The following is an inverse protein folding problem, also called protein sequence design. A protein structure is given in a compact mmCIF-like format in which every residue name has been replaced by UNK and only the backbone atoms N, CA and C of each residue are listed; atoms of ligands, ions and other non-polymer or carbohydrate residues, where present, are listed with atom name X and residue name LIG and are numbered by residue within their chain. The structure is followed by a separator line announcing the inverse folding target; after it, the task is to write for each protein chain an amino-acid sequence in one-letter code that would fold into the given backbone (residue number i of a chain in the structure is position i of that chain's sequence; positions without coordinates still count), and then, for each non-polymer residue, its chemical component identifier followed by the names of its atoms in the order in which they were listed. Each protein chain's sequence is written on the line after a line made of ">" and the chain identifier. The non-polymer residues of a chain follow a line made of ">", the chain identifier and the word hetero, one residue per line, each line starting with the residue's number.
data_IF_745184013621
#
_entry.id   IF_745184013621
#
_cell.length_a   1.000
_cell.length_b   1.000
_cell.length_c   1.000
_cell.angle_alpha   90.00
_cell.angle_beta   90.00
_cell.angle_gamma   90.00
#
_symmetry.space_group_name_H-M   'P 1'
#
loop_
_entity.id
_entity.type
_entity.pdbx_description
1 polymer ?
#
# COMPACT_ATOMS: atom_id res chain seq x y z
N UNK A 1 2.44 -33.42 -10.60
CA UNK A 1 2.76 -32.42 -11.10
C UNK A 1 1.89 -30.62 -10.98
N UNK A 2 0.87 -31.25 -11.74
CA UNK A 2 -0.19 -29.85 -11.74
C UNK A 2 -0.96 -29.29 -10.49
N UNK A 3 -1.04 -30.20 -9.48
CA UNK A 3 -1.67 -30.26 -7.94
C UNK A 3 -0.49 -29.07 -7.22
N UNK A 4 0.95 -29.71 -7.58
CA UNK A 4 2.19 -28.79 -6.90
C UNK A 4 2.05 -27.28 -7.53
N UNK A 5 2.02 -26.93 -8.87
CA UNK A 5 1.74 -25.91 -9.57
C UNK A 5 0.72 -25.01 -8.87
N UNK A 6 -0.78 -26.14 -8.40
CA UNK A 6 -1.70 -25.14 -8.29
C UNK A 6 -1.47 -24.72 -6.64
N UNK A 7 -0.90 -25.35 -5.81
CA UNK A 7 -0.74 -25.09 -4.58
C UNK A 7 0.63 -23.97 -4.03
N UNK A 8 1.26 -24.11 -5.20
CA UNK A 8 2.78 -22.71 -5.35
C UNK A 8 2.23 -22.00 -5.53
N UNK A 9 0.93 -21.56 -7.05
CA UNK A 9 0.45 -20.47 -7.29
C UNK A 9 -0.79 -20.14 -6.15
N UNK A 10 -1.61 -20.50 -5.62
CA UNK A 10 -2.17 -20.20 -4.45
C UNK A 10 -1.10 -19.63 -2.96
N UNK A 11 -0.41 -20.23 -2.77
CA UNK A 11 0.42 -19.74 -2.25
C UNK A 11 1.48 -18.51 -1.98
N UNK A 12 2.24 -18.55 -3.14
CA UNK A 12 2.76 -17.35 -3.52
C UNK A 12 1.77 -15.91 -3.78
N UNK A 13 0.44 -16.07 -4.60
CA UNK A 13 -0.46 -15.55 -4.21
C UNK A 13 -0.87 -14.73 -3.18
N UNK A 14 -1.63 -15.77 -1.61
CA UNK A 14 -1.17 -14.88 -0.56
C UNK A 14 -0.50 -14.32 -0.03
N UNK A 15 0.84 -15.24 0.29
CA UNK A 15 1.95 -13.84 0.17
C UNK A 15 2.43 -12.73 -0.49
N UNK A 16 1.98 -12.54 -1.44
CA UNK A 16 2.36 -10.97 -1.91
C UNK A 16 1.41 -10.51 -1.82
N UNK A 17 -0.14 -11.09 -1.83
CA UNK A 17 -1.24 -9.83 -1.53
C UNK A 17 -1.22 -9.61 -0.01
N UNK A 18 -1.17 -10.20 1.11
CA UNK A 18 -0.74 -10.26 1.96
C UNK A 18 0.46 -9.08 2.77
N UNK A 19 1.28 -8.99 2.00
CA UNK A 19 2.49 -8.17 2.36
C UNK A 19 2.10 -6.88 1.63
N UNK A 20 1.43 -6.85 0.66
CA UNK A 20 0.77 -5.59 -0.24
C UNK A 20 0.07 -5.07 0.45
N UNK A 21 -1.00 -5.52 1.22
CA UNK A 21 -2.35 -4.62 2.05
C UNK A 21 -1.41 -4.90 3.28
N UNK A 22 -0.82 -5.41 4.28
CA UNK A 22 -0.46 -4.88 5.32
C UNK A 22 0.88 -4.06 5.05
N UNK A 23 1.92 -3.68 3.78
CA UNK A 23 2.29 -2.54 3.34
C UNK A 23 1.43 -1.04 3.72
N UNK A 24 0.39 -1.41 3.50
CA UNK A 24 -0.52 -0.41 2.98
C UNK A 24 -0.78 -0.11 3.91
N UNK A 25 -1.44 -0.59 4.63
CA UNK A 25 -1.76 -0.53 6.35
C UNK A 25 -1.29 0.17 7.09
N UNK A 26 0.29 -0.63 7.18
CA UNK A 26 1.24 -0.56 8.16
C UNK A 26 1.82 1.23 8.30
N UNK A 27 1.77 1.47 6.85
CA UNK A 27 1.81 2.94 6.17
C UNK A 27 1.08 3.82 6.71
N UNK A 28 0.20 3.64 7.03
CA UNK A 28 -1.05 4.41 8.30
C UNK A 28 -1.47 5.46 6.62
N UNK A 29 -1.70 4.89 5.64
CA UNK A 29 -2.73 5.35 4.33
C UNK A 29 -4.14 5.41 4.94
N UNK A 30 -4.35 4.09 5.33
CA UNK A 30 -5.74 4.16 5.31
C UNK A 30 -6.30 5.33 6.75
N UNK A 31 -5.76 5.03 7.87
CA UNK A 31 -5.97 5.21 8.77
C UNK A 31 -5.79 7.45 8.54
N UNK A 32 -4.90 7.96 7.90
CA UNK A 32 -4.72 9.21 7.46
C UNK A 32 -5.89 9.49 6.68
N UNK A 33 -6.05 8.73 5.26
CA UNK A 33 -7.20 9.32 4.78
C UNK A 33 -8.74 9.07 5.28
N UNK A 34 -8.79 8.37 6.50
CA UNK A 34 -10.21 8.51 7.04
C UNK A 34 -9.82 9.33 8.11
N UNK A 35 -8.89 10.39 8.80
CA UNK A 35 -8.86 11.24 9.85
C UNK A 35 -9.20 12.23 8.95
N UNK A 36 -8.51 12.79 7.65
CA UNK A 36 -8.59 14.22 6.85
C UNK A 36 -10.00 14.30 6.51
N UNK A 37 -10.62 13.05 6.21
CA UNK A 37 -12.20 13.01 5.94
C UNK A 37 -13.54 13.20 6.77
N UNK A 38 -12.34 13.46 8.38
CA UNK A 38 -13.03 13.21 9.60
C UNK A 38 -13.94 11.96 9.49
N UNK A 39 -13.77 10.95 9.17
CA UNK A 39 -14.82 9.51 9.19
C UNK A 39 -14.11 8.40 9.47
N UNK A 40 -13.24 8.87 10.90
CA UNK A 40 -12.51 7.50 11.41
C UNK A 40 -12.82 6.50 11.83
N UNK A 41 -14.59 5.99 11.64
CA UNK A 41 -15.96 5.23 12.19
C UNK A 41 -15.40 4.40 10.61
N UNK A 42 -14.93 5.00 9.68
CA UNK A 42 -15.11 3.83 8.59
C UNK A 42 -13.96 3.08 7.88
N UNK A 43 -13.26 3.72 8.89
CA UNK A 43 -11.55 2.47 8.43
C UNK A 43 -12.05 1.12 7.65
N UNK A 44 -12.76 0.63 8.18
CA UNK A 44 -13.08 -1.05 7.54
C UNK A 44 -13.60 -0.98 6.38
N UNK A 45 -14.46 0.46 6.02
CA UNK A 45 -14.82 0.90 4.98
C UNK A 45 -13.83 1.02 3.41
N UNK A 46 -13.05 1.56 3.96
CA UNK A 46 -11.69 1.91 3.63
C UNK A 46 -10.69 1.18 2.86
N UNK A 47 -10.42 -0.07 4.10
CA UNK A 47 -9.76 -0.92 3.82
C UNK A 47 -10.11 -1.80 2.65
N UNK A 48 -11.82 -2.26 3.20
CA UNK A 48 -12.02 -2.86 1.73
C UNK A 48 -12.43 -2.83 0.40
N UNK A 49 -12.57 -1.23 0.33
CA UNK A 49 -12.03 -0.43 -1.27
C UNK A 49 -10.54 -0.45 -1.79
N UNK A 50 -9.74 -0.36 -0.80
CA UNK A 50 -8.49 -0.99 -1.00
C UNK A 50 -8.32 -1.92 -1.10
N UNK A 51 -8.66 -3.17 -0.91
CA UNK A 51 -8.19 -4.71 -1.11
C UNK A 51 -9.28 -4.97 -2.64
N UNK A 52 -10.51 -4.40 -2.82
CA UNK A 52 -10.91 -4.75 -3.97
C UNK A 52 -10.23 -3.61 -5.37
N UNK A 53 -9.60 -2.45 -4.86
CA UNK A 53 -9.05 -1.47 -6.03
C UNK A 53 -7.75 -2.31 -6.28
N UNK A 54 -6.71 -2.86 -5.14
CA UNK A 54 -5.64 -3.73 -5.89
C UNK A 54 -6.00 -4.50 -6.02
N UNK A 55 -6.62 -5.85 -5.91
CA UNK A 55 -7.46 -6.95 -7.03
C UNK A 55 -7.96 -6.72 -8.04
N UNK A 56 -8.62 -5.56 -8.49
CA UNK A 56 -8.96 -5.38 -9.77
C UNK A 56 -8.05 -4.90 -10.26
N UNK A 57 -6.52 -3.80 -9.80
CA UNK A 57 -5.62 -3.64 -10.37
C UNK A 57 -4.50 -4.96 -10.71
N UNK A 58 -4.64 -5.80 -10.08
CA UNK A 58 -3.74 -6.96 -10.42
C UNK A 58 -4.16 -7.63 -11.63
N UNK A 59 -5.85 -7.74 -11.44
CA UNK A 59 -5.85 -8.46 -13.00
C UNK A 59 -5.79 -7.67 -14.17
N UNK A 60 -5.93 -6.53 -14.07
CA UNK A 60 -6.17 -5.07 -15.06
C UNK A 60 -4.68 -5.66 -15.57
N UNK A 61 -3.77 -5.28 -15.01
CA UNK A 61 -2.35 -5.75 -15.26
C UNK A 61 -1.65 -7.17 -15.68
N UNK A 62 -2.09 -7.97 -14.99
CA UNK A 62 -1.75 -9.60 -15.88
C UNK A 62 -2.42 -9.53 -16.93
N UNK A 63 -3.21 -8.94 -17.22
CA UNK A 63 -4.66 -9.10 -18.72
C UNK A 63 -3.77 -8.41 -19.64
N UNK A 64 -2.96 -7.35 -19.04
CA UNK A 64 -2.44 -6.02 -20.26
C UNK A 64 -3.50 -5.64 -20.85
N UNK A 65 -4.76 -5.03 -20.42
CA UNK A 65 -5.36 -4.18 -21.28
C UNK A 65 -5.41 -3.05 -21.16
N UNK A 66 -5.38 -3.00 -22.17
CA UNK A 66 -4.88 -1.40 -22.80
C UNK A 66 -6.25 -0.51 -23.64
N UNK A 67 -6.70 0.25 -22.01
CA UNK A 67 -8.25 0.72 -21.88
C UNK A 67 -7.57 2.10 -22.30
N UNK A 68 -8.29 2.69 -23.44
CA UNK A 68 -8.03 3.97 -24.24
C UNK A 68 -9.29 5.00 -23.44
N UNK A 69 -8.67 5.53 -22.20
CA UNK A 69 -9.36 6.46 -21.11
C UNK A 69 -9.80 7.83 -21.44
N UNK A 70 -9.47 8.17 -22.85
CA UNK A 70 -10.17 9.56 -22.91
C UNK A 70 -8.93 10.74 -22.22
N UNK A 71 -8.59 11.52 -22.93
CA UNK A 71 -7.47 12.61 -22.32
C UNK A 71 -7.71 13.10 -21.32
N UNK A 72 -9.35 13.50 -20.87
CA UNK A 72 -9.95 13.96 -19.40
C UNK A 72 -9.90 12.55 -18.46
N UNK A 73 -10.22 11.11 -18.91
CA UNK A 73 -9.76 10.06 -17.74
C UNK A 73 -8.48 9.87 -16.99
N UNK A 74 -7.40 10.10 -18.28
CA UNK A 74 -5.88 10.28 -17.87
C UNK A 74 -5.49 10.84 -17.19
N UNK A 75 -6.10 12.25 -16.72
CA UNK A 75 -5.75 13.27 -15.94
C UNK A 75 -6.37 13.10 -14.86
N UNK A 76 -7.56 12.60 -14.59
CA UNK A 76 -8.16 11.98 -13.37
C UNK A 76 -7.70 10.70 -12.70
N UNK A 77 -7.10 9.76 -13.31
CA UNK A 77 -6.56 9.07 -12.76
C UNK A 77 -4.78 9.59 -12.41
N UNK A 78 -4.25 9.94 -13.32
CA UNK A 78 -2.65 10.39 -12.82
C UNK A 78 -3.01 11.38 -11.69
N UNK A 79 -4.00 12.35 -11.47
CA UNK A 79 -4.24 13.02 -10.06
C UNK A 79 -4.46 11.88 -8.80
N UNK A 80 -5.82 10.95 -9.08
CA UNK A 80 -5.64 10.07 -7.99
C UNK A 80 -4.25 9.17 -7.81
N UNK A 81 -3.39 9.06 -8.81
CA UNK A 81 -2.29 8.26 -8.67
C UNK A 81 -1.63 9.51 -7.64
N UNK A 82 -1.37 10.29 -7.88
CA UNK A 82 -0.73 11.64 -7.36
C UNK A 82 -1.30 11.73 -5.57
N UNK A 83 -2.44 11.78 -5.19
CA UNK A 83 -2.81 11.48 -4.26
C UNK A 83 -2.48 10.51 -3.48
N UNK A 84 -2.16 9.19 -4.13
CA UNK A 84 -2.04 7.82 -3.30
C UNK A 84 -0.47 7.91 -3.00
N UNK A 85 0.29 8.48 -4.27
CA UNK A 85 1.80 8.59 -3.71
C UNK A 85 1.70 9.46 -2.77
N UNK A 86 1.13 10.81 -2.70
CA UNK A 86 1.37 11.64 -1.87
C UNK A 86 1.30 11.21 -0.19
N UNK A 87 0.32 10.11 0.44
CA UNK A 87 -0.40 9.16 1.53
C UNK A 87 0.60 8.24 1.91
N UNK A 88 1.18 7.76 0.58
CA UNK A 88 2.26 6.71 0.90
C UNK A 88 3.82 7.61 1.38
N UNK A 89 4.37 8.70 0.80
CA UNK A 89 5.56 9.26 0.75
C UNK A 89 5.25 9.96 2.54
N UNK A 90 3.81 10.57 3.05
CA UNK A 90 3.65 11.08 3.83
C UNK A 90 3.78 9.46 5.11
N UNK A 91 3.30 8.72 4.42
CA UNK A 91 3.21 7.66 5.10
C UNK A 91 4.57 6.73 5.60
N UNK A 92 5.49 6.87 4.92
CA UNK A 92 7.00 6.47 5.17
C UNK A 92 7.59 7.65 5.85
N UNK A 93 7.26 8.70 5.58
CA UNK A 93 8.25 9.85 6.24
C UNK A 93 7.72 9.85 7.98
N UNK A 94 6.34 9.22 8.24
CA UNK A 94 6.59 9.35 9.89
C UNK A 94 7.49 7.96 10.46
N UNK A 95 7.31 7.11 9.65
CA UNK A 95 7.79 5.60 10.05
C UNK A 95 9.26 5.74 10.45
N UNK A 96 9.67 7.02 9.17
CA UNK A 96 11.15 6.96 9.35
C UNK A 96 11.27 8.13 10.25
N UNK A 97 10.74 8.68 11.06
CA UNK A 97 10.76 9.72 11.99
C UNK A 97 10.98 8.74 13.33
N UNK A 98 10.14 7.64 13.23
CA UNK A 98 10.19 6.50 14.68
C UNK A 98 11.65 5.88 14.56
N UNK A 99 11.98 5.32 13.29
CA UNK A 99 13.33 4.59 13.47
C UNK A 99 14.74 5.42 14.10
N UNK A 100 15.08 6.29 14.47
CA UNK A 100 15.81 7.01 15.64
C UNK A 100 15.53 5.99 17.03
N UNK A 101 13.87 6.73 17.61
CA UNK A 101 13.40 6.47 18.59
C UNK A 101 13.73 4.83 18.87
N UNK A 102 13.20 4.12 17.77
CA UNK A 102 13.10 2.85 17.94
C UNK A 102 14.58 1.96 18.13
N UNK A 103 15.58 3.07 17.35
CA UNK A 103 17.16 2.79 17.70
C UNK A 103 17.57 2.71 19.48
N UNK A 104 17.24 4.04 19.88
CA UNK A 104 17.59 4.66 20.93
C UNK A 104 17.14 3.62 22.18
N UNK A 105 15.61 3.36 22.10
CA UNK A 105 15.21 1.70 23.12
C UNK A 105 16.19 0.58 22.34
N UNK A 106 16.16 0.21 21.78
CA UNK A 106 17.12 -0.79 21.40
C UNK A 106 18.61 -0.86 21.41
N UNK A 107 18.81 0.22 22.69
CA UNK A 107 20.65 0.48 23.06
C UNK A 107 21.54 -0.08 21.81
N UNK A 108 21.14 0.75 20.63
CA UNK A 108 21.79 0.08 19.60
C UNK A 108 22.97 1.38 19.61
N UNK A 109 24.19 1.05 19.71
CA UNK A 109 25.65 2.07 19.76
C UNK A 109 25.10 3.14 18.75
N UNK A 110 25.22 4.30 18.83
CA UNK A 110 25.34 5.61 18.15
C UNK A 110 26.38 5.65 17.10
N UNK A 111 27.46 5.24 16.79
CA UNK A 111 28.67 5.04 16.34
C UNK A 111 28.08 4.79 14.48
N UNK A 112 27.14 3.98 14.11
CA UNK A 112 27.24 3.58 12.97
C UNK A 112 25.53 4.56 12.31
N UNK A 113 25.17 5.56 13.10
CA UNK A 113 24.11 6.03 12.71
C UNK A 113 24.49 7.63 12.18
N UNK A 114 25.40 7.40 11.59
CA UNK A 114 26.07 8.82 11.05
C UNK A 114 25.14 9.29 9.29
N UNK A 115 23.98 9.33 9.58
CA UNK A 115 23.04 9.62 8.03
C UNK A 115 22.15 10.57 9.00
#
# INVERSE_FOLDING_TARGET
>A
MKLFLIIFGLSSGIMVGAGVISLLILVGIIPRMAQLSNTRSFINFYEKILVIGTFLGALISIQNISISIGKIGVIVFGLAYGIFVGFLSSGLAEILDYIPIASRRLKIPALYLKY
#
